data_IF_683280705751
#
_entry.id   IF_683280705751
#
_cell.length_a   1.000
_cell.length_b   1.000
_cell.length_c   1.000
_cell.angle_alpha   90.00
_cell.angle_beta   90.00
_cell.angle_gamma   90.00
#
_symmetry.space_group_name_H-M   'P 1'
#
loop_
_entity.id
_entity.type
_entity.pdbx_description
1 polymer ?
#
# COMPACT_ATOMS: atom_id res chain seq x y z
N UNK A 1 6.21 16.67 -11.23
CA UNK A 1 4.08 16.27 -11.18
C UNK A 1 3.96 16.13 -12.39
N UNK A 2 2.97 15.02 -12.82
CA UNK A 2 2.35 15.02 -14.13
C UNK A 2 1.40 15.05 -13.78
N UNK A 3 -0.04 16.05 -14.43
CA UNK A 3 -0.75 16.46 -14.33
C UNK A 3 -1.97 14.85 -15.13
N UNK A 4 -2.81 14.90 -14.73
CA UNK A 4 -3.63 13.67 -14.85
C UNK A 4 -4.18 13.67 -16.59
N UNK A 5 -4.51 15.26 -17.01
CA UNK A 5 -4.70 15.53 -18.05
C UNK A 5 -3.58 14.52 -19.19
N UNK A 6 -2.45 14.55 -19.01
CA UNK A 6 -1.42 13.86 -19.73
C UNK A 6 -0.92 12.48 -19.23
N UNK A 7 -2.45 11.40 -18.85
CA UNK A 7 -2.22 10.31 -18.74
C UNK A 7 -3.70 10.05 -18.85
N UNK A 8 -3.97 9.44 -20.31
CA UNK A 8 -5.38 9.17 -20.07
C UNK A 8 -6.13 8.28 -19.35
N UNK A 9 -5.21 6.84 -19.40
CA UNK A 9 -5.65 5.97 -18.64
C UNK A 9 -5.79 6.13 -17.33
N UNK A 10 -4.97 6.55 -16.13
CA UNK A 10 -4.87 6.94 -14.97
C UNK A 10 -6.01 7.73 -14.67
N UNK A 11 -6.15 8.88 -15.56
CA UNK A 11 -7.21 10.09 -15.40
C UNK A 11 -8.38 8.85 -15.62
N UNK A 12 -8.51 8.03 -16.55
CA UNK A 12 -10.17 7.34 -16.27
C UNK A 12 -10.50 6.41 -15.66
N UNK A 13 -9.04 5.51 -14.97
CA UNK A 13 -9.23 4.94 -13.72
C UNK A 13 -9.61 5.98 -12.54
N UNK A 14 -8.80 6.55 -12.18
CA UNK A 14 -9.49 7.52 -11.20
C UNK A 14 -10.74 8.16 -11.03
N UNK A 15 -10.97 8.59 -12.10
CA UNK A 15 -12.71 8.94 -12.15
C UNK A 15 -14.09 7.74 -12.24
N UNK A 16 -13.23 6.44 -11.93
CA UNK A 16 -14.47 5.83 -11.56
C UNK A 16 -14.11 5.27 -10.49
N UNK A 17 -12.75 5.57 -9.20
CA UNK A 17 -12.93 4.98 -8.21
C UNK A 17 -14.04 5.15 -7.20
N UNK A 18 -14.86 6.54 -7.67
CA UNK A 18 -15.85 7.08 -6.55
C UNK A 18 -17.17 5.74 -6.42
N UNK A 19 -16.92 5.16 -7.80
CA UNK A 19 -17.99 4.17 -8.09
C UNK A 19 -18.29 2.96 -7.32
N UNK A 20 -16.89 2.50 -7.14
CA UNK A 20 -16.74 1.48 -6.18
C UNK A 20 -16.02 1.89 -4.93
N UNK A 21 -15.69 3.02 -4.41
CA UNK A 21 -15.67 3.61 -3.16
C UNK A 21 -16.28 4.46 -2.33
N UNK A 22 -17.33 5.28 -3.10
CA UNK A 22 -17.71 6.57 -2.42
C UNK A 22 -17.26 7.82 -2.84
N UNK A 23 -17.63 8.63 -2.66
CA UNK A 23 -17.42 9.77 -2.54
C UNK A 23 -15.83 10.34 -2.07
N UNK A 24 -15.28 9.86 -1.22
CA UNK A 24 -14.06 9.88 0.06
C UNK A 24 -12.95 9.27 -1.23
N UNK A 25 -13.75 8.58 -2.38
CA UNK A 25 -12.57 8.42 -3.06
C UNK A 25 -12.64 9.36 -4.57
N UNK A 26 -12.81 10.10 -4.30
CA UNK A 26 -12.79 11.91 -5.32
C UNK A 26 -11.47 12.39 -5.20
N UNK A 27 -11.21 12.85 -6.30
CA UNK A 27 -9.66 13.73 -6.32
C UNK A 27 -8.61 12.97 -5.87
N UNK A 28 -8.29 11.70 -5.80
CA UNK A 28 -7.18 11.29 -5.16
C UNK A 28 -5.90 11.90 -5.92
N UNK A 29 -4.76 12.35 -5.56
CA UNK A 29 -3.93 11.80 -5.98
C UNK A 29 -3.20 10.37 -5.71
N UNK A 30 -2.20 10.59 -7.30
CA UNK A 30 -1.45 9.06 -7.29
C UNK A 30 0.13 9.28 -7.38
N UNK A 31 0.97 8.38 -6.54
CA UNK A 31 2.36 7.60 -6.64
C UNK A 31 2.08 6.84 -7.00
N UNK A 32 3.22 6.65 -7.86
CA UNK A 32 3.58 5.17 -8.49
C UNK A 32 5.13 4.78 -8.07
N UNK A 33 4.81 3.72 -7.66
CA UNK A 33 6.04 2.67 -6.85
C UNK A 33 5.95 1.52 -8.38
N UNK A 34 7.56 1.69 -8.72
CA UNK A 34 7.84 0.95 -9.86
C UNK A 34 9.36 -0.23 -9.52
N UNK A 35 9.11 -0.96 -9.44
CA UNK A 35 9.71 -2.46 -8.56
C UNK A 35 10.57 -2.93 -10.24
N UNK A 36 11.43 -2.08 -10.91
CA UNK A 36 12.19 -2.59 -12.19
C UNK A 36 12.16 -4.14 -11.68
N UNK A 37 12.91 -4.66 -10.58
CA UNK A 37 13.29 -6.15 -10.55
C UNK A 37 12.83 -6.50 -9.55
N UNK A 38 11.82 -7.40 -9.25
CA UNK A 38 10.90 -8.08 -8.43
C UNK A 38 11.49 -8.73 -7.53
N UNK A 39 12.82 -9.39 -7.48
CA UNK A 39 14.05 -10.00 -6.93
C UNK A 39 15.25 -9.26 -6.14
N UNK A 40 15.07 -7.93 -6.33
CA UNK A 40 16.05 -6.68 -5.77
C UNK A 40 14.91 -5.62 -4.85
N UNK A 41 13.88 -5.38 -5.91
CA UNK A 41 13.23 -4.11 -5.51
C UNK A 41 11.98 -4.55 -3.72
N UNK A 42 11.73 -3.58 -3.26
CA UNK A 42 10.52 -3.77 -2.30
C UNK A 42 10.73 -2.59 -1.56
N UNK A 43 9.92 -2.41 -0.30
CA UNK A 43 9.81 -1.61 0.80
C UNK A 43 9.51 -2.59 1.75
N UNK A 44 10.29 -2.19 3.24
CA UNK A 44 10.50 -3.07 4.28
C UNK A 44 8.76 -2.73 4.94
N UNK A 45 8.32 -3.20 6.23
CA UNK A 45 7.48 -2.84 7.32
C UNK A 45 7.25 -1.30 7.94
N UNK A 46 6.22 -0.89 7.02
CA UNK A 46 6.55 0.78 7.45
C UNK A 46 4.80 1.19 7.78
N UNK A 47 4.23 1.92 7.62
CA UNK A 47 3.12 2.62 7.63
C UNK A 47 3.50 4.02 7.09
N UNK A 48 1.90 4.91 6.47
CA UNK A 48 2.05 5.74 5.67
C UNK A 48 1.58 6.83 6.66
N UNK A 49 2.22 7.18 7.53
CA UNK A 49 1.99 8.70 8.29
C UNK A 49 0.85 9.83 7.85
N UNK A 50 0.98 10.07 6.68
CA UNK A 50 0.36 11.33 6.03
C UNK A 50 -1.37 10.56 5.31
N UNK A 51 -0.89 9.35 4.86
CA UNK A 51 -2.18 8.75 4.51
C UNK A 51 -3.21 8.20 5.26
N UNK A 52 -4.56 8.35 5.52
CA UNK A 52 -5.55 7.55 5.72
C UNK A 52 -6.50 6.72 5.09
N UNK A 53 -6.31 6.81 3.53
CA UNK A 53 -7.12 5.91 2.78
C UNK A 53 -5.88 6.21 1.61
N UNK A 54 -6.00 4.29 1.56
CA UNK A 54 -5.09 4.21 0.04
C UNK A 54 -5.68 3.39 -0.95
N UNK A 55 -6.10 3.27 -2.02
CA UNK A 55 -6.28 2.77 -3.17
C UNK A 55 -5.20 2.17 -4.02
N UNK A 56 -4.61 0.26 -4.04
CA UNK A 56 -3.97 0.51 -5.04
C UNK A 56 -4.13 -0.03 -5.96
N UNK A 57 -3.49 -0.75 -7.19
CA UNK A 57 -3.91 -1.03 -8.15
C UNK A 57 -2.44 -1.85 -8.82
N UNK A 58 -2.33 -3.35 -8.47
CA UNK A 58 -1.13 -3.78 -9.03
C UNK A 58 -1.03 -3.88 -10.64
N UNK A 59 0.33 -3.91 -10.84
CA UNK A 59 0.58 -3.47 -12.81
C UNK A 59 1.48 -4.26 -12.46
N UNK A 60 2.01 -5.63 -13.42
CA UNK A 60 2.76 -5.80 -14.24
C UNK A 60 3.34 -7.59 -13.30
N UNK A 61 4.39 -7.66 -12.48
CA UNK A 61 4.00 -8.83 -11.98
C UNK A 61 3.41 -9.06 -10.56
N UNK A 62 3.07 -10.35 -10.28
CA UNK A 62 2.72 -10.84 -8.88
C UNK A 62 3.37 -10.68 -7.61
N UNK A 63 2.87 -9.60 -6.77
CA UNK A 63 4.15 -9.08 -5.91
C UNK A 63 3.18 -9.53 -4.33
N UNK A 64 3.30 -10.37 -3.43
CA UNK A 64 2.88 -10.26 -2.55
C UNK A 64 2.30 -9.19 -1.06
N UNK A 65 1.37 -8.64 -1.15
CA UNK A 65 1.38 -7.54 0.07
C UNK A 65 1.45 -7.95 1.86
N UNK A 66 2.13 -8.11 2.05
CA UNK A 66 2.55 -8.50 3.77
C UNK A 66 1.89 -7.40 4.61
N UNK A 67 0.89 -7.55 5.73
CA UNK A 67 0.65 -6.81 7.06
C UNK A 67 1.57 -7.76 7.93
N UNK A 68 1.93 -6.89 9.05
CA UNK A 68 1.79 -7.54 10.65
C UNK A 68 1.38 -6.43 11.74
N UNK A 69 1.30 -6.83 12.72
CA UNK A 69 1.32 -5.88 13.74
C UNK A 69 2.06 -5.88 14.52
N UNK A 70 2.53 -4.74 15.14
CA UNK A 70 3.45 -3.79 15.77
C UNK A 70 2.92 -3.65 17.50
N UNK A 71 3.47 -3.81 18.10
CA UNK A 71 3.25 -3.03 19.53
C UNK A 71 4.88 -2.94 20.61
N UNK A 72 4.46 -1.68 20.63
CA UNK A 72 6.35 -1.26 20.99
C UNK A 72 7.39 -1.45 19.63
N UNK A 73 7.25 -1.46 19.16
CA UNK A 73 7.76 -1.71 17.84
C UNK A 73 8.65 -2.80 17.55
N UNK A 74 7.90 -4.27 18.58
CA UNK A 74 7.56 -5.27 17.67
C UNK A 74 6.72 -5.81 17.24
N UNK A 75 7.26 -6.87 16.43
CA UNK A 75 6.18 -7.49 15.52
C UNK A 75 4.78 -8.73 17.01
N UNK A 76 4.09 -8.70 16.86
CA UNK A 76 2.60 -9.25 17.58
C UNK A 76 1.91 -10.06 16.50
N UNK A 77 1.56 -11.02 16.91
CA UNK A 77 0.85 -11.98 16.30
C UNK A 77 1.15 -12.69 14.85
N UNK A 78 0.30 -12.93 13.84
CA UNK A 78 0.32 -13.72 12.80
C UNK A 78 0.56 -12.49 11.83
N UNK A 79 1.86 -12.96 10.51
CA UNK A 79 1.73 -12.25 9.48
C UNK A 79 0.46 -12.45 8.10
N UNK A 80 0.31 -11.42 7.85
CA UNK A 80 -0.83 -11.73 6.90
C UNK A 80 -0.28 -11.90 5.56
N UNK A 81 -0.33 -12.76 4.71
CA UNK A 81 0.25 -12.28 3.15
C UNK A 81 -0.87 -11.91 2.18
N UNK A 82 -1.07 -11.19 1.28
CA UNK A 82 -2.00 -11.08 0.16
C UNK A 82 -1.35 -10.97 -1.04
N UNK A 83 -1.32 -12.22 -1.91
CA UNK A 83 -0.87 -11.99 -3.38
C UNK A 83 -1.62 -11.22 -4.26
N UNK A 84 -0.63 -10.22 -4.62
CA UNK A 84 -1.45 -9.27 -5.51
C UNK A 84 -1.23 -9.65 -7.21
N UNK A 85 -2.10 -9.31 -7.61
CA UNK A 85 -1.67 -9.93 -9.61
C UNK A 85 -2.27 -9.25 -10.51
N UNK A 86 -1.62 -9.09 -11.65
CA UNK A 86 -1.26 -7.78 -12.45
C UNK A 86 -3.33 -7.38 -12.54
N UNK A 87 -3.56 -6.14 -12.46
CA UNK A 87 -5.13 -5.58 -12.60
C UNK A 87 -6.22 -5.63 -11.11
N UNK A 88 -5.37 -6.34 -10.40
CA UNK A 88 -6.07 -6.48 -8.74
C UNK A 88 -5.72 -4.69 -7.97
N UNK A 89 -7.11 -4.97 -7.48
CA UNK A 89 -7.32 -3.04 -7.13
C UNK A 89 -7.87 -3.84 -5.58
N UNK A 90 -7.15 -2.81 -4.73
CA UNK A 90 -7.32 -2.83 -2.92
C UNK A 90 -7.35 -1.72 -2.79
N UNK A 91 -8.02 -1.78 -1.76
CA UNK A 91 -7.97 -0.28 -0.32
C UNK A 91 -7.27 -0.77 0.80
N UNK A 92 -6.88 0.08 1.34
CA UNK A 92 -6.60 -0.06 2.61
C UNK A 92 -7.30 1.22 3.83
N UNK A 93 -8.10 0.07 4.99
CA UNK A 93 -8.70 1.08 5.80
C UNK A 93 -7.53 1.93 6.20
N UNK A 94 -8.12 2.80 7.05
CA UNK A 94 -6.92 4.27 7.54
C UNK A 94 -6.21 3.20 8.87
N UNK A 95 -6.76 2.05 9.39
CA UNK A 95 -5.63 1.53 10.52
C UNK A 95 -4.35 0.87 9.75
N UNK A 96 -4.88 -0.07 8.59
CA UNK A 96 -4.26 -0.50 7.59
C UNK A 96 -3.13 0.29 6.92
N UNK A 97 -3.08 1.66 6.72
CA UNK A 97 -2.34 2.47 6.17
C UNK A 97 -1.59 2.49 7.30
N UNK A 98 -1.48 2.07 8.65
CA UNK A 98 -0.32 2.36 9.32
C UNK A 98 -0.19 4.19 9.85
N UNK A 99 -1.12 4.57 10.03
CA UNK A 99 -0.75 6.38 9.81
C UNK A 99 -0.28 6.69 10.99
N UNK A 100 -0.23 5.64 12.32
CA UNK A 100 0.01 6.04 13.75
C UNK A 100 1.14 4.65 14.07
N UNK A 101 2.20 4.53 13.06
CA UNK A 101 2.88 3.53 13.33
C UNK A 101 3.93 3.54 13.99
N UNK A 102 4.04 5.20 14.28
CA UNK A 102 5.47 5.59 14.97
C UNK A 102 4.91 6.06 16.29
N UNK A 103 3.86 5.35 16.45
CA UNK A 103 3.34 5.22 18.21
C UNK A 103 3.89 4.16 18.55
N UNK A 104 4.75 4.20 19.39
CA UNK A 104 4.78 2.67 19.87
C UNK A 104 4.27 1.67 21.16
N UNK A 105 3.13 2.89 21.77
CA UNK A 105 2.15 2.91 22.84
C UNK A 105 1.48 1.97 22.26
N UNK A 106 0.67 2.32 21.26
CA UNK A 106 -0.17 1.39 20.12
C UNK A 106 0.12 0.44 19.66
N UNK A 107 -0.99 -0.12 19.43
CA UNK A 107 -1.02 -1.65 18.25
C UNK A 107 -0.53 -0.73 17.44
N UNK A 108 -0.27 -0.98 16.28
CA UNK A 108 -0.11 -0.84 14.83
C UNK A 108 0.50 -1.22 13.92
N UNK A 109 -0.63 -0.78 12.87
CA UNK A 109 -0.27 -2.24 11.71
C UNK A 109 1.30 -1.85 10.40
N UNK A 110 1.48 -2.15 10.00
CA UNK A 110 2.90 -2.07 8.88
C UNK A 110 2.70 -2.83 7.91
N UNK A 111 2.71 -2.61 7.03
CA UNK A 111 3.19 -3.43 5.70
C UNK A 111 4.36 -3.43 4.57
N UNK A 112 4.57 -4.46 3.76
CA UNK A 112 5.84 -4.76 3.31
C UNK A 112 5.39 -5.01 1.75
N UNK A 113 6.42 -4.85 1.34
CA UNK A 113 6.09 -5.85 -0.44
C UNK A 113 7.31 -5.64 -0.84
N UNK A 114 7.78 -6.75 -2.09
CA UNK A 114 8.96 -6.67 -2.78
C UNK A 114 9.43 -7.93 -2.23
N UNK A 115 11.48 -8.21 -2.49
CA UNK A 115 12.28 -9.08 -1.96
C UNK A 115 12.01 -9.30 -0.58
N UNK A 116 12.67 -10.74 -0.55
CA UNK A 116 12.81 -11.33 0.97
C UNK A 116 13.63 -10.02 1.57
N UNK A 117 14.97 -9.50 1.70
CA UNK A 117 15.41 -8.71 2.48
C UNK A 117 14.41 -7.46 2.92
N UNK A 118 13.34 -7.09 2.47
CA UNK A 118 12.51 -5.89 2.94
C UNK A 118 11.59 -6.73 3.79
N UNK A 119 10.84 -7.94 3.65
CA UNK A 119 10.15 -8.60 4.42
C UNK A 119 10.26 -9.18 5.56
N UNK A 120 12.09 -9.49 6.10
CA UNK A 120 12.68 -9.91 6.86
C UNK A 120 12.47 -8.50 8.43
N UNK A 121 11.87 -9.14 9.73
CA UNK A 121 12.04 -8.45 10.51
C UNK A 121 13.10 -8.03 11.41
N UNK A 122 13.69 -7.33 11.60
CA UNK A 122 15.30 -7.64 12.73
C UNK A 122 14.69 -7.18 13.97
#
# INVERSE_FOLDING_TARGET
MISYSDVKYLRKLRSTLPDYFGEKAESLACEGNYYYDVSKCGIGFHGDSERKRVIGVRLGASIPLHFQWFHKSKPIGERVKILLNHGDMYAMSEKATGYDWKSSSKITLRHAAGSKKYLTIK
#
